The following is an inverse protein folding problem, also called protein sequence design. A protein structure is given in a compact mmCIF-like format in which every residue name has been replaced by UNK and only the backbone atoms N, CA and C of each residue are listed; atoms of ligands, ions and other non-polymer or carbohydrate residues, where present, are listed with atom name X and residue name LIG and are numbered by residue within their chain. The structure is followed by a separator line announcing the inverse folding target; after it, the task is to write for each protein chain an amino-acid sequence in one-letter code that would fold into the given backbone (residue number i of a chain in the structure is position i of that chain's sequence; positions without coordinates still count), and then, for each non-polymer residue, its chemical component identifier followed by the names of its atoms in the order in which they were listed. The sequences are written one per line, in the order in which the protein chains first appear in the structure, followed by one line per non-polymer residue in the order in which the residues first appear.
data_IF_325906804481
#
_entry.id   IF_325906804481
#
_cell.length_a   1.000
_cell.length_b   1.000
_cell.length_c   1.000
_cell.angle_alpha   90.00
_cell.angle_beta   90.00
_cell.angle_gamma   90.00
#
_symmetry.space_group_name_H-M   'P 1'
#
loop_
_entity.id
_entity.type
_entity.pdbx_description
1 polymer ?
#
# COMPACT_ATOMS: atom_id res chain seq x y z
N UNK A 1 1.35 0.07 -4.58
CA UNK A 1 1.91 0.25 -5.82
C UNK A 1 3.31 -0.79 -6.44
N UNK A 2 3.02 -1.23 -7.51
CA UNK A 2 4.38 -1.66 -7.81
C UNK A 2 5.57 -1.99 -6.98
N UNK A 3 6.97 -0.76 -6.89
CA UNK A 3 7.54 -1.10 -6.29
C UNK A 3 7.89 -1.89 -4.71
N UNK A 4 6.90 -1.49 -4.27
CA UNK A 4 6.00 -2.03 -2.88
C UNK A 4 5.73 -3.40 -2.78
N UNK A 5 5.50 -4.24 -4.00
CA UNK A 5 4.80 -5.06 -4.45
C UNK A 5 5.77 -6.53 -4.67
N UNK A 6 6.65 -5.85 -5.57
CA UNK A 6 8.19 -6.75 -5.83
C UNK A 6 8.28 -7.79 -5.25
N UNK A 7 9.08 -6.98 -3.99
CA UNK A 7 9.64 -8.16 -2.92
C UNK A 7 9.05 -8.76 -1.75
N UNK A 8 7.63 -8.07 -1.81
CA UNK A 8 6.71 -9.24 -0.82
C UNK A 8 6.05 -10.30 -1.80
N UNK A 9 5.56 -10.11 -3.16
CA UNK A 9 5.30 -11.30 -3.75
C UNK A 9 6.38 -12.21 -4.08
N UNK A 10 7.82 -11.71 -3.94
CA UNK A 10 8.41 -12.62 -4.65
C UNK A 10 8.48 -13.50 -3.05
N UNK A 11 8.76 -13.07 -2.25
CA UNK A 11 8.70 -13.76 -0.61
C UNK A 11 7.64 -14.61 -0.51
N UNK A 12 6.14 -14.66 -0.90
CA UNK A 12 4.98 -14.97 -0.66
C UNK A 12 5.20 -16.18 -1.81
N UNK A 13 5.67 -15.85 -2.98
CA UNK A 13 6.00 -17.17 -3.93
C UNK A 13 7.05 -18.24 -3.29
N UNK A 14 7.81 -17.51 -3.09
CA UNK A 14 9.01 -18.37 -1.86
C UNK A 14 8.35 -19.22 -1.03
N UNK A 15 7.47 -19.20 -0.23
CA UNK A 15 6.89 -19.72 0.71
C UNK A 15 5.54 -20.55 0.02
N UNK A 16 5.59 -20.33 -1.54
CA UNK A 16 4.35 -21.21 -2.22
C UNK A 16 3.13 -20.96 -1.96
N UNK A 17 2.79 -19.76 -1.59
CA UNK A 17 1.94 -18.66 -2.00
C UNK A 17 1.38 -18.09 -2.94
N UNK A 18 0.39 -18.29 -3.64
CA UNK A 18 0.22 -17.19 -4.60
C UNK A 18 -0.85 -16.35 -4.49
N UNK A 19 -0.53 -15.02 -4.49
CA UNK A 19 -1.13 -13.67 -3.69
C UNK A 19 -2.33 -13.24 -4.69
N UNK A 20 -3.17 -12.78 -4.31
CA UNK A 20 -4.23 -11.50 -5.27
C UNK A 20 -3.60 -10.96 -4.91
N UNK A 21 -3.70 -9.68 -5.57
CA UNK A 21 -3.03 -8.17 -5.57
C UNK A 21 -4.35 -7.09 -5.56
N UNK A 22 -4.89 -6.73 -4.58
CA UNK A 22 -6.01 -5.90 -4.02
C UNK A 22 -5.24 -4.45 -4.26
N UNK A 23 -5.99 -3.41 -5.08
CA UNK A 23 -5.68 -2.41 -5.16
C UNK A 23 -6.66 -1.08 -4.36
N UNK A 24 -6.69 -0.54 -3.53
CA UNK A 24 -7.72 0.41 -2.81
C UNK A 24 -6.77 1.72 -2.13
N UNK A 25 -6.98 2.83 -2.89
CA UNK A 25 -5.89 3.74 -2.70
C UNK A 25 -6.28 4.83 -2.36
N UNK A 26 -7.46 5.42 -1.76
CA UNK A 26 -8.30 6.72 -2.09
C UNK A 26 -7.06 7.45 -1.16
N UNK A 27 -5.70 7.61 -0.50
CA UNK A 27 -4.67 9.07 -0.36
C UNK A 27 -3.05 8.76 -1.04
N UNK A 28 -3.76 8.70 -2.31
CA UNK A 28 -3.06 8.88 -3.42
C UNK A 28 -3.19 9.81 -4.62
N UNK A 29 -2.15 10.90 -4.57
CA UNK A 29 -2.96 12.63 -5.11
C UNK A 29 -1.45 13.33 -5.71
N UNK A 30 -1.26 13.79 -6.58
CA UNK A 30 -2.64 14.25 -7.67
C UNK A 30 -3.44 13.18 -8.02
N UNK A 31 -4.24 13.11 -9.10
CA UNK A 31 -4.92 12.11 -10.08
C UNK A 31 -3.75 11.71 -10.99
N UNK A 32 -2.99 12.15 -11.60
CA UNK A 32 -1.95 11.75 -12.12
C UNK A 32 -0.79 10.84 -11.48
N UNK A 33 -0.35 11.25 -10.13
CA UNK A 33 0.22 10.76 -9.58
C UNK A 33 -0.85 9.17 -9.35
N UNK A 34 -1.63 8.83 -8.24
CA UNK A 34 -2.92 8.02 -8.24
C UNK A 34 -2.75 6.91 -9.83
N UNK A 35 -2.88 7.92 -10.99
CA UNK A 35 -3.49 6.91 -12.17
C UNK A 35 -2.07 6.06 -12.78
N UNK A 36 -0.54 7.63 -12.30
CA UNK A 36 0.36 6.57 -12.77
C UNK A 36 0.94 5.27 -11.95
N UNK A 37 0.58 5.47 -10.64
CA UNK A 37 1.03 4.05 -9.76
C UNK A 37 -0.07 2.77 -10.10
N UNK A 38 -1.36 3.45 -10.64
CA UNK A 38 -2.10 1.65 -10.61
C UNK A 38 -1.86 1.88 -12.08
N UNK A 39 -1.61 2.17 -12.98
CA UNK A 39 -1.22 1.36 -14.44
C UNK A 39 0.32 0.84 -14.22
N UNK A 40 1.18 1.35 -13.47
CA UNK A 40 2.31 0.64 -13.14
C UNK A 40 2.32 -0.65 -12.58
N UNK A 41 1.27 -0.82 -11.77
CA UNK A 41 0.62 -1.76 -10.84
C UNK A 41 0.20 -2.67 -11.67
N UNK A 42 -0.55 -2.60 -12.63
CA UNK A 42 -1.34 -3.36 -14.01
C UNK A 42 -0.30 -4.08 -14.67
N UNK A 43 0.30 -3.45 -15.19
CA UNK A 43 1.51 -3.99 -16.08
C UNK A 43 2.03 -4.50 -15.31
N UNK A 44 2.71 -4.06 -14.45
CA UNK A 44 3.86 -5.71 -13.76
C UNK A 44 2.76 -6.78 -13.18
N UNK A 45 1.39 -6.82 -12.76
CA UNK A 45 1.56 -7.44 -12.18
C UNK A 45 0.96 -8.86 -13.58
N UNK A 46 0.48 -8.37 -14.55
CA UNK A 46 0.18 -8.78 -15.85
C UNK A 46 1.51 -9.06 -16.43
N UNK A 47 2.77 -8.87 -16.42
CA UNK A 47 3.99 -9.41 -16.62
C UNK A 47 4.42 -10.28 -15.48
N UNK A 48 4.07 -10.47 -14.86
CA UNK A 48 4.38 -11.47 -13.58
C UNK A 48 3.20 -12.29 -13.41
N UNK A 49 2.34 -12.48 -14.17
CA UNK A 49 0.84 -13.42 -14.67
C UNK A 49 0.38 -13.74 -12.58
N UNK A 50 0.03 -12.67 -11.93
CA UNK A 50 -0.35 -12.49 -10.61
C UNK A 50 -1.86 -11.82 -11.19
N UNK A 51 -2.75 -12.74 -10.29
CA UNK A 51 -4.13 -11.90 -10.21
C UNK A 51 -4.55 -10.51 -9.91
N UNK A 52 -4.61 -9.22 -10.32
CA UNK A 52 -4.71 -8.47 -9.56
C UNK A 52 -6.48 -7.60 -9.53
N UNK A 53 -6.80 -6.65 -8.64
CA UNK A 53 -8.46 -6.76 -8.82
C UNK A 53 -7.64 -4.75 -8.34
N UNK A 54 -8.47 -4.23 -9.02
CA UNK A 54 -8.42 -2.69 -8.95
C UNK A 54 -10.10 -1.95 -8.37
N UNK A 55 -10.31 -1.16 -7.22
CA UNK A 55 -11.19 -0.46 -6.88
C UNK A 55 -11.19 1.14 -7.86
N UNK A 56 -12.21 1.64 -8.19
CA UNK A 56 -11.79 2.49 -9.23
C UNK A 56 -11.91 3.93 -8.87
N UNK A 57 -12.37 3.44 -7.38
CA UNK A 57 -12.49 4.95 -6.78
C UNK A 57 -11.36 5.69 -6.22
N UNK A 58 -11.61 6.94 -6.98
CA UNK A 58 -10.07 7.69 -6.73
C UNK A 58 -10.00 8.31 -5.20
N UNK A 59 -10.90 8.54 -4.49
CA UNK A 59 -11.67 9.02 -2.72
C UNK A 59 -11.15 10.60 -2.27
N UNK A 60 -10.91 11.31 -3.57
CA UNK A 60 -10.23 12.66 -3.20
C UNK A 60 -11.39 13.14 -1.79
N UNK A 61 -12.29 13.51 -2.40
CA UNK A 61 -13.39 14.41 -1.26
C UNK A 61 -13.43 13.87 0.45
N UNK A 62 -13.70 12.58 0.59
CA UNK A 62 -13.54 12.01 1.77
C UNK A 62 -12.40 11.75 1.81
N UNK A 63 -10.80 11.79 1.61
CA UNK A 63 -9.78 12.15 2.22
C UNK A 63 -9.78 13.30 3.02
N UNK A 64 -9.79 14.54 1.88
CA UNK A 64 -9.74 15.57 2.30
C UNK A 64 -10.97 16.39 3.24
N UNK A 65 -11.68 15.70 3.49
CA UNK A 65 -12.61 15.62 5.12
C UNK A 65 -12.37 14.73 6.03
N UNK A 66 -11.51 14.18 6.06
CA UNK A 66 -10.89 13.39 6.80
C UNK A 66 -9.47 13.72 7.59
N UNK A 67 -8.43 13.95 6.49
CA UNK A 67 -7.46 14.71 6.38
C UNK A 67 -7.11 15.92 6.89
N UNK A 68 -8.27 16.91 7.13
CA UNK A 68 -8.10 18.03 7.97
C UNK A 68 -8.52 18.23 9.26
N UNK A 69 -9.37 16.90 9.56
CA UNK A 69 -9.46 17.17 11.18
C UNK A 69 -8.15 16.75 11.85
N UNK A 70 -7.27 16.17 11.39
CA UNK A 70 -5.76 16.29 12.15
C UNK A 70 -4.90 15.86 11.31
N UNK A 71 -4.13 16.84 10.64
CA UNK A 71 -2.82 16.85 9.66
C UNK A 71 -2.25 15.87 10.28
N UNK A 72 -1.38 15.64 11.16
CA UNK A 72 -0.28 15.04 11.86
C UNK A 72 -0.74 13.55 12.08
N UNK A 73 -1.96 13.36 12.21
CA UNK A 73 -2.39 11.93 12.22
C UNK A 73 -3.24 11.51 11.51
N UNK A 74 -3.16 11.80 10.29
CA UNK A 74 -3.81 11.84 8.93
C UNK A 74 -3.61 9.99 8.33
N UNK A 75 -2.42 10.12 8.58
CA UNK A 75 -2.02 8.68 8.32
C UNK A 75 -2.98 7.13 9.45
N UNK A 76 -2.81 7.38 10.81
CA UNK A 76 -3.61 6.61 11.85
C UNK A 76 -4.82 6.71 11.42
N UNK A 77 -5.31 7.84 11.59
CA UNK A 77 -6.59 8.32 11.57
C UNK A 77 -7.50 8.24 10.84
N UNK A 78 -7.20 7.84 9.14
CA UNK A 78 -7.92 7.38 7.97
C UNK A 78 -6.83 6.96 7.17
N UNK A 79 -5.50 7.14 6.54
CA UNK A 79 -4.95 6.67 5.24
C UNK A 79 -5.38 4.77 5.85
N UNK A 80 -4.21 4.49 6.77
CA UNK A 80 -4.41 3.05 7.44
C UNK A 80 -5.38 1.94 7.51
N UNK A 81 -6.64 3.28 8.43
CA UNK A 81 -7.61 2.42 8.25
C UNK A 81 -8.23 2.14 6.97
N UNK A 82 -8.98 3.13 6.27
CA UNK A 82 -9.83 3.31 5.31
C UNK A 82 -9.18 2.34 4.23
N UNK A 83 -8.23 1.71 4.26
CA UNK A 83 -7.39 0.89 2.97
C UNK A 83 -7.50 -0.51 4.19
N UNK A 84 -7.34 -0.77 5.18
CA UNK A 84 -7.03 -2.47 5.62
C UNK A 84 -8.33 -2.70 5.73
N UNK A 85 -9.14 -1.85 6.34
CA UNK A 85 -10.60 -2.09 6.45
C UNK A 85 -11.57 -2.80 5.12
N UNK A 86 -10.96 -1.79 4.22
CA UNK A 86 -11.68 -2.01 2.97
C UNK A 86 -11.09 -3.67 2.17
N UNK A 87 -9.30 -3.87 2.36
CA UNK A 87 -9.27 -4.95 2.11
C UNK A 87 -9.51 -6.17 3.05
N UNK A 88 -10.15 -6.14 4.48
CA UNK A 88 -10.65 -7.36 4.99
C UNK A 88 -12.11 -7.12 4.77
N UNK A 89 -12.89 -6.58 4.21
CA UNK A 89 -14.84 -6.43 3.86
C UNK A 89 -14.48 -6.88 2.13
N UNK A 90 -13.25 -6.66 1.62
CA UNK A 90 -13.25 -7.64 0.49
C UNK A 90 -12.89 -8.98 0.25
N UNK A 91 -11.88 -9.19 1.20
CA UNK A 91 -11.83 -10.40 1.44
C UNK A 91 -12.81 -11.61 1.77
N UNK A 92 -13.80 -11.13 2.92
CA UNK A 92 -15.01 -11.95 3.37
C UNK A 92 -15.61 -11.51 2.60
N UNK A 93 -16.17 -10.96 1.61
CA UNK A 93 -17.35 -10.89 0.15
C UNK A 93 -16.55 -12.20 -0.39
N UNK A 94 -15.49 -12.18 -0.98
CA UNK A 94 -15.06 -12.84 -1.96
C UNK A 94 -14.60 -14.24 -1.56
N UNK A 95 -14.63 -14.85 -0.27
CA UNK A 95 -14.30 -15.86 -0.09
C UNK A 95 -12.39 -15.61 0.25
N UNK A 96 -11.75 -14.91 0.42
CA UNK A 96 -10.23 -15.49 0.91
C UNK A 96 -10.49 -15.40 2.43
N UNK A 97 -9.81 -16.07 2.72
CA UNK A 97 -9.80 -16.79 4.19
C UNK A 97 -8.14 -15.41 5.14
N UNK A 98 -7.43 -15.16 4.20
CA UNK A 98 -5.90 -14.87 4.47
C UNK A 98 -5.44 -13.12 3.39
N UNK A 99 -5.55 -12.61 4.54
CA UNK A 99 -4.82 -11.27 4.32
C UNK A 99 -3.72 -10.64 4.51
N UNK A 100 -2.91 -10.28 3.66
CA UNK A 100 -1.15 -9.52 3.95
C UNK A 100 -1.64 -7.81 3.58
N UNK A 101 -0.36 -7.04 3.43
CA UNK A 101 -0.62 -5.41 3.52
C UNK A 101 1.22 -5.26 2.98
N UNK A 102 1.31 -4.54 1.71
CA UNK A 102 2.82 -4.24 1.37
C UNK A 102 2.72 -2.95 2.26
N UNK A 103 2.10 -2.45 2.92
CA UNK A 103 2.69 -1.52 3.97
C UNK A 103 3.61 -1.63 4.88
N UNK A 104 3.72 -3.02 5.30
CA UNK A 104 4.55 -3.92 6.20
C UNK A 104 6.22 -3.94 5.76
N UNK A 105 6.11 -3.21 4.21
CA UNK A 105 7.82 -3.62 3.38
C UNK A 105 8.42 -2.28 3.82
N UNK A 106 7.57 -0.97 3.69
CA UNK A 106 8.13 0.11 3.83
C UNK A 106 8.82 0.77 4.68
N UNK A 107 10.20 0.87 5.47
CA UNK A 107 10.73 1.62 6.86
C UNK A 107 10.01 2.45 6.68
N UNK A 108 9.40 3.98 6.42
CA UNK A 108 8.74 4.49 6.32
C UNK A 108 7.55 4.67 6.73
N UNK A 109 6.84 3.27 6.94
CA UNK A 109 5.15 3.26 7.47
C UNK A 109 5.46 3.17 8.99
N UNK A 110 4.45 3.38 9.73
CA UNK A 110 4.18 3.24 11.37
C UNK A 110 3.67 1.33 11.46
N UNK A 111 4.97 0.84 11.26
CA UNK A 111 4.97 -0.80 11.04
C UNK A 111 3.66 -1.15 12.07
N UNK A 112 4.48 -1.13 13.83
CA UNK A 112 4.02 -1.84 14.75
C UNK A 112 2.14 -1.61 14.77
N UNK A 113 2.05 0.11 13.98
CA UNK A 113 0.74 0.21 14.17
C UNK A 113 -0.49 -0.16 13.15
N UNK A 114 0.43 -0.28 12.14
CA UNK A 114 -0.07 -1.18 11.09
C UNK A 114 -0.58 -2.87 11.31
N UNK A 115 0.58 -3.12 11.72
CA UNK A 115 0.44 -4.43 12.71
C UNK A 115 -0.65 -4.79 13.56
N UNK A 116 -0.92 -4.44 14.66
CA UNK A 116 -2.01 -4.05 15.71
C UNK A 116 -3.33 -3.70 14.99
N UNK A 117 -3.30 -3.17 13.56
CA UNK A 117 -4.61 -2.74 13.34
C UNK A 117 -5.11 -4.15 12.49
N UNK A 118 -3.99 -4.82 11.87
CA UNK A 118 -4.49 -5.47 11.26
C UNK A 118 -4.90 -7.11 11.47
N UNK A 119 -3.77 -6.94 12.85
CA UNK A 119 -4.77 -7.99 14.27
C UNK A 119 -6.51 -7.44 14.94
N UNK A 120 -6.38 -6.77 14.74
CA UNK A 120 -8.03 -6.11 15.31
C UNK A 120 -8.95 -6.63 14.26
N UNK A 121 -8.44 -6.23 12.41
CA UNK A 121 -9.28 -6.37 11.59
C UNK A 121 -9.80 -7.95 11.50
N UNK A 122 -8.32 -8.92 11.74
CA UNK A 122 -8.58 -10.14 11.81
C UNK A 122 -9.44 -10.80 12.66
N UNK A 123 -9.35 -10.11 13.77
CA UNK A 123 -10.43 -10.74 14.87
C UNK A 123 -11.55 -10.09 14.58
N UNK A 124 -12.40 -9.09 13.66
CA UNK A 124 -13.18 -8.10 13.66
C UNK A 124 -13.98 -9.11 12.45
N UNK A 125 -12.86 -9.41 11.38
CA UNK A 125 -13.65 -10.01 10.25
C UNK A 125 -13.68 -11.37 10.36
N UNK A 126 -12.92 -11.98 11.00
CA UNK A 126 -12.95 -13.68 11.01
C UNK A 126 -11.72 -13.97 9.67
N UNK A 127 -10.97 -13.10 9.99
CA UNK A 127 -10.23 -13.14 8.48
C UNK A 127 -8.31 -13.48 8.81
N UNK A 128 -8.05 -14.57 8.74
CA UNK A 128 -6.38 -14.60 8.60
C UNK A 128 -5.57 -13.60 8.53
N UNK A 129 -4.61 -13.10 8.92
CA UNK A 129 -3.82 -12.19 9.19
C UNK A 129 -2.51 -12.70 8.57
N UNK A 130 -1.83 -12.93 7.81
CA UNK A 130 -0.46 -12.95 7.27
C UNK A 130 0.20 -11.87 7.58
N UNK A 131 1.25 -11.79 9.00
CA UNK A 131 2.05 -11.17 9.21
C UNK A 131 3.22 -11.67 8.65
N UNK A 132 3.67 -11.04 7.90
CA UNK A 132 5.56 -10.72 7.71
C UNK A 132 6.46 -9.41 7.93
N UNK A 133 7.15 -9.32 8.41
CA UNK A 133 8.67 -8.04 8.10
C UNK A 133 9.26 -8.04 6.73
N UNK A 134 8.37 -7.50 5.93
CA UNK A 134 8.88 -7.24 4.45
C UNK A 134 9.75 -5.90 4.81
N UNK A 135 10.48 -5.30 5.59
CA UNK A 135 11.38 -4.49 5.32
C UNK A 135 12.79 -4.93 5.88
N UNK A 136 12.95 -6.31 5.59
CA UNK A 136 14.23 -7.17 5.53
C UNK A 136 14.49 -6.91 3.94
N UNK A 137 14.09 -7.15 3.62
CA UNK A 137 14.14 -7.19 1.82
C UNK A 137 13.57 -5.35 0.98
N UNK A 138 13.42 -4.07 2.24
CA UNK A 138 13.21 -3.34 1.61
C UNK A 138 14.36 -2.35 0.39
N UNK A 139 15.82 -2.81 0.63
CA UNK A 139 16.67 -2.22 -0.32
C UNK A 139 16.87 -3.28 -1.65
N UNK A 140 16.99 -4.43 -1.23
CA UNK A 140 16.19 -5.58 -2.51
C UNK A 140 15.27 -5.76 -3.29
N UNK A 141 14.25 -5.32 -2.69
CA UNK A 141 13.15 -4.98 -3.58
C UNK A 141 12.80 -3.94 -4.45
N UNK A 142 13.72 -2.69 -3.56
CA UNK A 142 13.80 -1.37 -4.22
C UNK A 142 14.40 -1.37 -5.79
N UNK A 143 15.96 -2.11 -5.15
CA UNK A 143 16.64 -2.17 -6.59
C UNK A 143 15.98 -2.73 -7.45
N UNK A 144 15.37 -3.91 -7.25
CA UNK A 144 14.93 -4.72 -8.42
C UNK A 144 13.32 -4.50 -8.93
N UNK A 145 12.75 -2.78 -8.39
CA UNK A 145 12.04 -2.40 -8.90
C UNK A 145 12.38 -1.63 -9.62
N UNK A 146 13.46 -0.90 -9.52
CA UNK A 146 14.25 -0.37 -10.34
C UNK A 146 14.57 -0.76 -11.67
N UNK A 147 15.34 -1.53 -11.77
CA UNK A 147 15.90 -2.58 -12.58
C UNK A 147 14.59 -3.07 -13.66
N UNK A 148 13.77 -3.27 -13.04
CA UNK A 148 12.43 -3.49 -13.61
C UNK A 148 12.41 -2.31 -15.21
N UNK A 149 12.40 -1.14 -13.93
CA UNK A 149 12.06 -0.30 -14.59
C UNK A 149 10.62 0.62 -14.28
N UNK A 150 10.01 -0.06 -13.10
CA UNK A 150 8.81 0.73 -12.64
C UNK A 150 8.75 1.88 -12.36
N UNK A 151 7.29 2.89 -12.24
CA UNK A 151 7.43 4.20 -11.68
C UNK A 151 8.07 4.20 -10.58
N UNK A 152 8.78 4.87 -10.00
CA UNK A 152 9.24 5.19 -8.99
C UNK A 152 8.69 6.14 -7.57
N UNK A 153 8.02 5.84 -6.71
CA UNK A 153 7.63 6.77 -6.16
C UNK A 153 8.04 7.86 -5.41
N UNK A 154 7.49 9.51 -5.42
CA UNK A 154 8.79 10.22 -4.71
C UNK A 154 8.74 10.09 -3.47
N UNK A 155 7.10 10.05 -3.14
CA UNK A 155 6.50 10.46 -1.60
C UNK A 155 5.10 9.17 -1.00
N UNK A 156 4.96 9.13 0.02
CA UNK A 156 4.01 8.15 0.65
C UNK A 156 2.90 8.03 -0.09
N UNK A 157 2.48 9.18 -0.43
CA UNK A 157 1.02 8.84 -1.58
C UNK A 157 -0.19 10.92 -1.83
N UNK A 158 -0.16 10.41 -0.31
CA UNK A 158 -0.85 12.30 -0.51
C UNK A 158 0.11 13.46 -0.74
N UNK A 159 -1.31 14.95 -0.88
CA UNK A 159 -0.93 15.70 -1.16
C UNK A 159 0.24 16.43 -0.11
N UNK A 160 0.18 15.61 1.26
CA UNK A 160 1.06 16.24 2.41
C UNK A 160 2.52 15.68 2.17
N UNK A 161 1.87 14.43 2.24
CA UNK A 161 3.69 14.11 1.70
C UNK A 161 4.49 14.30 0.71
N UNK A 162 4.07 14.67 -0.32
CA UNK A 162 4.82 15.58 -1.34
C UNK A 162 4.99 16.58 -0.88
N UNK A 163 3.98 17.26 -0.45
CA UNK A 163 5.17 18.94 0.39
C UNK A 163 5.77 18.08 1.32
N UNK A 164 5.79 17.39 2.45
CA UNK A 164 7.05 17.03 3.26
C UNK A 164 8.17 16.58 2.42
N UNK A 165 8.07 15.81 1.61
CA UNK A 165 9.37 15.28 0.78
C UNK A 165 9.64 16.45 -0.01
N UNK A 166 9.15 17.64 -0.24
CA UNK A 166 9.35 18.39 -1.06
C UNK A 166 10.64 19.59 -0.24
N UNK A 167 10.23 19.91 0.62
CA UNK A 167 10.41 20.87 2.12
C UNK A 167 11.99 20.27 2.53
N UNK A 168 11.76 18.53 2.47
CA UNK A 168 13.06 17.96 3.00
C UNK A 168 14.72 18.45 2.09
N UNK A 169 14.35 18.00 0.83
CA UNK A 169 15.01 18.04 -0.43
C UNK A 169 15.36 20.19 -0.15
N UNK A 170 14.81 20.79 0.01
CA UNK A 170 14.81 22.41 -0.10
C UNK A 170 15.84 23.09 1.04
N UNK A 171 15.95 21.93 1.90
CA UNK A 171 16.24 22.37 3.50
C UNK A 171 18.05 22.23 3.43
N UNK A 172 18.08 21.30 2.34
CA UNK A 172 20.17 20.70 2.04
C UNK A 172 20.62 21.72 0.79
N UNK A 173 20.01 22.50 0.34
CA UNK A 173 20.23 23.60 -1.02
C UNK A 173 21.00 25.07 -0.37
#
# INVERSE_FOLDING_TARGET
CAPCSVYCIDKLREEGIEPTVYWYNPNIHPYTEYKARRECLKEYTKSINVQAIFEEEYGLDEFCKEAVKNLNARCVNYCYPVRLRKTFEYAKEHGYDTVTTTLLYSIYQKHDFIKKLMEQYSEEYGIDFLYRDFRVGFWEGHQKAHDLGLYMQKYCGCIFSEEDSCLLYTSDA
#
